data_IF_753325198819
#
_entry.id   IF_753325198819
#
_cell.length_a   1.000
_cell.length_b   1.000
_cell.length_c   1.000
_cell.angle_alpha   90.00
_cell.angle_beta   90.00
_cell.angle_gamma   90.00
#
_symmetry.space_group_name_H-M   'P 1'
#
loop_
_entity.id
_entity.type
_entity.pdbx_description
1 polymer ?
#
# COMPACT_ATOMS: atom_id res chain seq x y z
N UNK A 1 -18.19 -42.90 7.34
CA UNK A 1 -18.47 -41.64 7.44
C UNK A 1 -18.24 -42.06 9.04
N UNK A 2 -17.63 -40.90 9.70
CA UNK A 2 -17.74 -41.01 11.44
C UNK A 2 -18.70 -39.79 11.75
N UNK A 3 -19.70 -39.84 12.20
CA UNK A 3 -20.20 -38.30 12.59
C UNK A 3 -19.52 -37.18 13.65
N UNK A 4 -19.36 -36.34 12.65
CA UNK A 4 -18.68 -35.37 13.87
C UNK A 4 -19.38 -35.36 15.09
N UNK A 5 -18.97 -35.15 16.55
CA UNK A 5 -20.05 -34.77 17.55
C UNK A 5 -19.76 -32.86 17.65
N UNK A 6 -20.81 -32.31 17.27
CA UNK A 6 -21.26 -30.63 17.83
C UNK A 6 -20.70 -31.15 19.07
N UNK A 7 -20.11 -30.29 19.74
CA UNK A 7 -19.90 -30.26 21.30
C UNK A 7 -20.70 -28.55 21.54
N UNK A 8 -21.97 -28.68 21.64
CA UNK A 8 -22.44 -27.91 22.04
C UNK A 8 -22.05 -27.78 23.74
N UNK A 9 -21.20 -26.43 23.66
CA UNK A 9 -20.72 -26.32 25.64
C UNK A 9 -21.96 -25.62 25.60
N UNK A 10 -22.88 -26.44 26.64
CA UNK A 10 -23.50 -25.56 27.64
C UNK A 10 -22.73 -24.44 28.10
N UNK A 11 -23.10 -23.45 28.12
CA UNK A 11 -22.62 -21.95 28.91
C UNK A 11 -23.74 -22.52 30.53
N UNK A 12 -21.96 -22.36 31.49
CA UNK A 12 -22.25 -22.57 32.27
C UNK A 12 -22.86 -21.52 33.31
N UNK A 13 -24.19 -21.10 34.12
CA UNK A 13 -24.52 -20.08 34.80
C UNK A 13 -23.35 -19.56 36.01
N UNK A 14 -22.99 -18.31 36.03
CA UNK A 14 -22.39 -18.05 37.39
C UNK A 14 -22.75 -18.39 38.60
N UNK A 15 -22.23 -19.24 39.63
CA UNK A 15 -22.76 -19.76 40.44
C UNK A 15 -23.12 -18.76 41.46
N UNK A 16 -24.33 -18.51 42.63
CA UNK A 16 -24.31 -17.28 43.44
C UNK A 16 -23.14 -17.16 44.07
N UNK A 17 -22.81 -15.79 44.28
CA UNK A 17 -21.30 -15.76 45.49
C UNK A 17 -20.54 -15.57 44.43
N UNK A 18 -20.43 -15.71 43.20
CA UNK A 18 -18.72 -15.51 42.73
C UNK A 18 -19.05 -14.76 41.58
N UNK A 19 -20.09 -13.80 41.55
CA UNK A 19 -20.17 -12.55 40.33
C UNK A 19 -19.00 -11.33 41.38
N UNK A 20 -18.24 -10.91 40.81
CA UNK A 20 -17.20 -9.84 40.96
C UNK A 20 -17.61 -8.77 40.99
N UNK A 21 -17.88 -8.04 42.00
CA UNK A 21 -18.19 -6.13 42.16
C UNK A 21 -16.71 -5.29 41.60
N UNK A 22 -15.71 -6.01 41.64
CA UNK A 22 -14.58 -5.07 41.18
C UNK A 22 -13.10 -5.95 40.45
N UNK A 23 -12.58 -5.42 39.46
CA UNK A 23 -11.39 -6.20 38.98
C UNK A 23 -10.67 -6.04 40.45
N UNK A 24 -9.64 -7.27 41.18
CA UNK A 24 -9.09 -7.73 41.90
C UNK A 24 -7.89 -8.47 41.79
N UNK A 25 -7.20 -8.75 41.99
CA UNK A 25 -6.14 -9.79 42.11
C UNK A 25 -6.84 -11.66 42.50
N UNK A 26 -7.79 -11.44 43.07
CA UNK A 26 -8.61 -12.74 43.04
C UNK A 26 -9.18 -13.14 41.91
N UNK A 27 -9.61 -12.82 40.60
CA UNK A 27 -9.75 -13.04 39.34
C UNK A 27 -8.64 -13.95 39.00
N UNK A 28 -7.48 -13.65 39.23
CA UNK A 28 -6.53 -14.41 38.83
C UNK A 28 -6.37 -16.08 38.86
N UNK A 29 -7.03 -16.06 39.72
CA UNK A 29 -7.51 -17.49 40.59
C UNK A 29 -8.71 -18.18 39.99
N UNK A 30 -9.69 -17.51 39.24
CA UNK A 30 -10.83 -18.01 38.28
C UNK A 30 -10.19 -18.88 37.32
N UNK A 31 -10.73 -20.36 37.15
CA UNK A 31 -10.63 -20.92 35.88
C UNK A 31 -11.73 -19.87 34.93
N UNK A 32 -10.79 -20.21 33.68
CA UNK A 32 -11.85 -19.78 32.53
C UNK A 32 -12.94 -19.63 32.09
N UNK A 33 -13.69 -20.63 32.22
CA UNK A 33 -15.17 -20.89 32.63
C UNK A 33 -15.75 -20.00 33.29
N UNK A 34 -15.39 -19.87 34.84
CA UNK A 34 -15.79 -18.90 35.90
C UNK A 34 -15.56 -17.51 35.36
N UNK A 35 -14.26 -17.02 35.20
CA UNK A 35 -14.80 -15.65 34.04
C UNK A 35 -15.35 -15.53 32.96
N UNK A 36 -15.63 -16.87 32.41
CA UNK A 36 -16.90 -16.78 31.15
C UNK A 36 -18.22 -16.42 31.99
N UNK A 37 -18.29 -17.02 33.01
CA UNK A 37 -19.83 -17.36 33.47
C UNK A 37 -19.92 -15.76 33.86
N UNK A 38 -19.01 -15.44 35.06
CA UNK A 38 -19.38 -14.60 36.12
C UNK A 38 -18.59 -13.14 35.69
N UNK A 39 -17.67 -13.17 35.14
CA UNK A 39 -16.98 -11.62 34.99
C UNK A 39 -18.54 -10.69 34.21
N UNK A 40 -18.38 -9.27 34.41
CA UNK A 40 -19.69 -8.07 33.71
C UNK A 40 -18.65 -7.79 32.70
N UNK A 41 -18.89 -7.82 31.71
CA UNK A 41 -17.84 -6.54 30.65
C UNK A 41 -18.06 -5.09 31.04
N UNK A 42 -19.50 -4.80 31.40
CA UNK A 42 -19.51 -2.99 31.82
C UNK A 42 -18.34 -2.70 33.38
N UNK A 43 -18.25 -3.57 34.03
CA UNK A 43 -17.66 -3.65 35.36
C UNK A 43 -16.02 -3.47 34.58
N UNK A 44 -16.01 -4.46 33.80
CA UNK A 44 -14.43 -4.40 33.10
C UNK A 44 -13.86 -3.39 32.36
N UNK A 45 -14.98 -2.74 31.65
CA UNK A 45 -14.83 -1.26 31.06
C UNK A 45 -14.88 -0.07 31.45
N UNK A 46 -15.45 -0.07 32.76
CA UNK A 46 -14.90 0.95 33.77
C UNK A 46 -13.90 0.99 34.85
N UNK A 47 -13.12 -0.43 34.81
CA UNK A 47 -12.01 -0.60 35.76
C UNK A 47 -11.00 -1.21 34.72
N UNK A 48 -10.83 -0.39 33.97
CA UNK A 48 -9.95 -1.02 32.48
C UNK A 48 -7.94 -0.65 32.99
N UNK A 49 -7.98 0.06 33.98
CA UNK A 49 -7.24 0.91 34.62
C UNK A 49 -6.67 -0.31 35.46
N UNK A 50 -7.44 -1.02 36.46
CA UNK A 50 -7.12 -2.43 37.29
C UNK A 50 -6.47 -3.39 36.88
N UNK A 51 -7.30 -3.67 35.08
CA UNK A 51 -7.21 -4.51 34.10
C UNK A 51 -5.65 -4.58 33.93
N UNK A 52 -5.09 -3.43 33.60
CA UNK A 52 -3.65 -2.99 32.80
C UNK A 52 -2.85 -3.35 34.17
N UNK A 53 -2.79 -3.27 35.27
CA UNK A 53 -2.10 -3.30 36.62
C UNK A 53 -2.16 -4.84 37.00
N UNK A 54 -2.77 -5.72 36.93
CA UNK A 54 -2.72 -7.12 37.68
C UNK A 54 -2.16 -7.97 36.66
N UNK A 55 -1.40 -9.46 36.64
CA UNK A 55 -0.96 -9.59 35.59
C UNK A 55 -1.52 -10.96 35.18
N UNK A 56 -2.70 -10.82 34.12
CA UNK A 56 -3.44 -11.65 34.19
C UNK A 56 -2.93 -12.59 32.74
N UNK A 57 -3.49 -13.70 32.94
CA UNK A 57 -2.73 -14.21 31.49
C UNK A 57 -3.55 -14.37 30.28
N UNK A 58 -2.01 -14.59 29.18
CA UNK A 58 -2.64 -14.20 28.44
C UNK A 58 -4.51 -14.57 27.52
N UNK A 59 -5.11 -16.30 28.19
CA UNK A 59 -6.29 -16.51 28.45
C UNK A 59 -6.90 -15.85 28.95
N UNK A 60 -7.02 -15.07 29.76
CA UNK A 60 -7.80 -14.80 30.26
C UNK A 60 -7.93 -13.31 30.12
N UNK A 61 -7.09 -12.57 29.55
CA UNK A 61 -7.09 -11.02 29.02
C UNK A 61 -8.26 -11.61 27.24
N UNK A 62 -7.90 -12.93 27.00
CA UNK A 62 -8.48 -13.21 25.55
C UNK A 62 -10.12 -12.98 26.54
N UNK A 63 -10.51 -14.04 27.27
CA UNK A 63 -11.58 -13.87 27.75
C UNK A 63 -12.52 -12.37 28.41
N UNK A 64 -11.87 -11.70 29.04
CA UNK A 64 -11.87 -10.55 28.87
C UNK A 64 -12.30 -10.02 27.71
N UNK A 65 -11.59 -9.74 26.82
CA UNK A 65 -11.73 -9.25 25.43
C UNK A 65 -13.39 -9.46 24.94
N UNK A 66 -13.48 -10.89 24.69
CA UNK A 66 -14.81 -11.27 24.47
C UNK A 66 -16.10 -10.84 25.38
N UNK A 67 -15.14 -10.75 26.57
CA UNK A 67 -16.88 -9.81 27.71
C UNK A 67 -17.05 -8.91 26.82
N UNK A 68 -15.81 -7.61 26.72
CA UNK A 68 -15.99 -6.54 26.39
C UNK A 68 -17.02 -6.62 24.72
N UNK A 69 -16.55 -7.19 23.86
CA UNK A 69 -17.51 -7.57 22.48
C UNK A 69 -18.64 -7.66 22.71
N UNK A 70 -18.95 -8.54 23.42
CA UNK A 70 -20.10 -8.89 23.70
C UNK A 70 -20.87 -8.12 24.57
N UNK A 71 -20.03 -7.06 25.20
CA UNK A 71 -21.07 -5.64 25.66
C UNK A 71 -21.14 -4.84 24.68
N UNK A 72 -20.03 -4.32 24.00
CA UNK A 72 -20.08 -3.43 23.20
C UNK A 72 -19.66 -3.69 21.78
N UNK A 73 -21.02 -4.59 21.20
CA UNK A 73 -20.79 -5.35 19.55
C UNK A 73 -20.94 -4.05 18.49
N UNK A 74 -20.85 -2.95 18.45
CA UNK A 74 -20.67 -1.87 17.83
C UNK A 74 -19.44 -1.14 17.99
N UNK A 75 -18.39 -1.25 18.42
CA UNK A 75 -17.10 -0.81 19.07
C UNK A 75 -17.29 -0.30 20.62
N UNK A 76 -16.49 0.06 20.66
CA UNK A 76 -15.81 0.59 22.27
C UNK A 76 -16.18 2.18 22.52
N UNK A 77 -16.49 2.57 23.55
CA UNK A 77 -17.10 3.98 24.14
C UNK A 77 -15.50 4.24 24.01
N UNK A 78 -15.38 5.67 23.65
CA UNK A 78 -13.95 6.24 23.75
C UNK A 78 -13.72 6.31 24.88
N UNK A 79 -14.46 6.38 26.03
CA UNK A 79 -13.83 6.47 27.35
C UNK A 79 -13.07 5.03 27.66
N UNK A 80 -13.52 4.14 27.38
CA UNK A 80 -12.96 2.51 27.18
C UNK A 80 -11.82 2.67 26.55
N UNK A 81 -11.48 3.20 25.76
CA UNK A 81 -10.79 2.89 24.42
C UNK A 81 -9.58 3.93 25.13
N UNK A 82 -9.47 5.17 25.47
CA UNK A 82 -8.69 5.95 26.15
C UNK A 82 -8.31 5.30 27.00
N UNK A 83 -8.42 4.03 28.32
CA UNK A 83 -7.61 3.25 29.23
C UNK A 83 -7.46 2.22 28.94
N UNK A 84 -7.47 1.58 27.65
CA UNK A 84 -7.48 0.54 26.98
C UNK A 84 -5.49 0.05 27.50
N UNK A 85 -4.76 0.92 27.46
CA UNK A 85 -3.38 1.02 28.16
C UNK A 85 -2.81 -0.33 27.01
N UNK A 86 -2.25 -1.19 28.36
CA UNK A 86 -1.60 -2.65 27.76
C UNK A 86 -2.59 -3.31 27.19
N UNK A 87 -3.91 -3.34 27.45
CA UNK A 87 -4.82 -4.20 26.87
C UNK A 87 -5.19 -4.09 25.53
N UNK A 88 -4.51 -2.50 24.66
CA UNK A 88 -4.58 -2.72 23.55
C UNK A 88 -4.00 -3.08 22.78
N UNK A 89 -2.59 -4.07 23.06
CA UNK A 89 -2.12 -5.24 22.95
C UNK A 89 -3.09 -6.41 22.26
N UNK A 90 -4.27 -6.91 22.55
CA UNK A 90 -5.15 -7.66 22.21
C UNK A 90 -5.92 -7.47 21.52
N UNK A 91 -6.28 -6.07 21.21
CA UNK A 91 -7.05 -5.72 20.44
C UNK A 91 -6.73 -5.62 18.75
N UNK A 92 -7.57 -6.43 17.54
CA UNK A 92 -7.40 -6.59 16.21
C UNK A 92 -7.59 -5.17 15.36
N UNK A 93 -6.91 -5.35 14.25
CA UNK A 93 -7.32 -3.75 13.21
C UNK A 93 -9.04 -4.06 13.33
N UNK A 94 -9.26 -5.32 13.14
CA UNK A 94 -10.63 -5.35 12.62
C UNK A 94 -11.60 -4.88 13.73
N UNK A 95 -11.30 -4.87 15.27
CA UNK A 95 -12.08 -4.62 15.95
C UNK A 95 -12.05 -2.84 16.74
N UNK A 96 -10.65 -2.36 15.60
CA UNK A 96 -10.48 -1.07 15.73
C UNK A 96 -11.69 -0.36 14.62
N UNK A 97 -11.37 -0.99 13.80
CA UNK A 97 -12.39 -0.27 12.69
C UNK A 97 -14.05 -0.03 13.08
N UNK A 98 -14.27 -0.47 13.94
CA UNK A 98 -15.57 -0.38 14.83
C UNK A 98 -15.63 0.70 15.52
N UNK A 99 -14.71 1.24 16.17
CA UNK A 99 -14.41 2.62 16.51
C UNK A 99 -14.81 3.58 16.46
N UNK A 100 -15.35 4.73 16.87
CA UNK A 100 -15.68 6.09 16.65
C UNK A 100 -14.99 7.15 17.37
N UNK A 101 -13.39 7.33 17.05
CA UNK A 101 -12.14 7.94 18.20
C UNK A 101 -12.62 9.43 17.52
N UNK A 102 -12.77 10.79 18.25
CA UNK A 102 -12.49 11.79 17.86
C UNK A 102 -11.74 12.44 18.40
N UNK A 103 -11.40 12.17 20.03
CA UNK A 103 -10.24 12.90 20.58
C UNK A 103 -9.06 12.69 20.29
N UNK A 104 -8.20 13.55 20.33
CA UNK A 104 -6.62 13.67 19.81
C UNK A 104 -6.06 12.63 21.07
N UNK A 105 -6.25 13.09 22.51
CA UNK A 105 -5.96 12.93 23.73
C UNK A 105 -5.85 11.28 23.86
N UNK A 106 -7.16 10.18 23.50
CA UNK A 106 -7.28 9.01 23.16
C UNK A 106 -6.38 8.53 22.20
N UNK A 107 -5.75 9.19 21.22
CA UNK A 107 -5.20 8.62 20.44
C UNK A 107 -3.42 8.59 21.03
N UNK A 108 -3.28 9.73 21.12
CA UNK A 108 -2.01 10.10 22.17
C UNK A 108 -1.78 9.11 23.14
N UNK A 109 -2.34 8.65 23.65
CA UNK A 109 -2.49 7.84 24.61
C UNK A 109 -2.01 6.36 23.98
N UNK A 110 -2.64 6.09 23.01
CA UNK A 110 -2.47 4.78 22.79
C UNK A 110 -1.30 4.43 22.00
N UNK A 111 -0.99 5.18 21.20
CA UNK A 111 0.36 5.05 20.47
C UNK A 111 1.56 6.00 21.27
N UNK A 112 1.42 6.01 22.69
CA UNK A 112 2.54 6.29 23.32
C UNK A 112 3.02 3.99 24.26
N UNK A 113 1.75 3.52 24.43
CA UNK A 113 1.88 2.35 24.80
C UNK A 113 2.32 1.59 23.45
N UNK A 114 1.89 1.75 21.90
CA UNK A 114 2.59 0.98 21.14
C UNK A 114 4.30 1.66 20.75
N UNK A 115 4.57 2.09 21.69
CA UNK A 115 5.94 2.49 21.11
C UNK A 115 6.84 1.43 21.55
N UNK A 116 8.24 1.25 20.39
CA UNK A 116 8.56 0.24 20.45
C UNK A 116 8.14 -1.26 20.64
N UNK A 117 6.68 -1.08 20.11
CA UNK A 117 6.04 -2.52 19.83
C UNK A 117 6.13 -2.39 18.12
N UNK A 118 5.78 -4.15 17.68
CA UNK A 118 5.07 -4.25 16.19
C UNK A 118 3.64 -4.50 16.48
N UNK A 119 3.40 -2.78 16.13
CA UNK A 119 1.80 -2.70 16.32
C UNK A 119 1.40 -2.10 15.45
N UNK A 120 2.24 -1.93 14.13
CA UNK A 120 1.89 -1.03 12.66
C UNK A 120 0.73 -1.08 12.45
N UNK A 121 -0.21 -2.50 12.21
CA UNK A 121 -1.61 -2.28 11.50
C UNK A 121 -2.39 -1.87 12.74
N UNK A 122 -2.10 -2.33 13.87
CA UNK A 122 -3.45 -1.42 14.91
C UNK A 122 -3.41 0.38 15.04
N UNK A 123 -1.84 0.32 15.53
CA UNK A 123 -1.66 2.26 15.31
C UNK A 123 -2.48 2.81 13.73
N UNK A 124 -2.17 2.29 12.80
CA UNK A 124 -2.64 2.24 11.64
C UNK A 124 -4.10 2.48 11.54
N UNK A 125 -4.93 1.62 12.24
CA UNK A 125 -6.16 1.53 12.52
C UNK A 125 -7.01 2.52 13.06
N UNK A 126 -6.25 2.69 14.61
CA UNK A 126 -6.66 3.79 15.44
C UNK A 126 -6.55 5.63 14.35
N UNK A 127 -5.55 5.50 14.14
CA UNK A 127 -5.17 6.99 12.82
C UNK A 127 -6.11 7.40 12.14
N UNK A 128 -6.61 5.89 11.38
CA UNK A 128 -7.50 5.95 9.99
C UNK A 128 -9.15 6.18 10.66
N UNK A 129 -9.27 5.11 11.60
CA UNK A 129 -10.52 5.76 12.65
C UNK A 129 -10.94 7.21 13.30
N UNK A 130 -10.00 7.64 13.55
CA UNK A 130 -9.53 9.20 14.24
C UNK A 130 -9.54 10.02 12.74
N UNK A 131 -8.90 10.05 11.97
CA UNK A 131 -9.50 10.50 10.90
C UNK A 131 -10.70 10.99 9.99
N UNK A 132 -11.19 9.00 9.99
CA UNK A 132 -12.66 9.38 9.72
C UNK A 132 -13.41 9.88 10.57
N UNK A 133 -13.80 9.77 11.67
CA UNK A 133 -14.57 10.58 12.87
C UNK A 133 -13.96 12.42 12.75
N UNK A 134 -13.63 12.66 11.43
CA UNK A 134 -13.22 14.09 11.67
C UNK A 134 -11.77 14.67 12.05
N UNK A 135 -11.39 14.02 13.05
CA UNK A 135 -9.80 14.22 13.32
C UNK A 135 -8.75 14.81 12.53
N UNK A 136 -8.04 15.52 13.33
CA UNK A 136 -6.73 16.46 12.55
C UNK A 136 -5.56 15.95 13.22
N UNK A 137 -4.33 15.57 12.65
CA UNK A 137 -3.08 15.22 12.84
C UNK A 137 -2.47 16.50 13.50
N UNK A 138 -2.20 16.39 14.93
CA UNK A 138 -1.48 17.33 15.20
C UNK A 138 0.32 17.05 15.34
N UNK A 139 0.93 18.17 15.63
CA UNK A 139 2.41 18.00 15.49
C UNK A 139 2.98 16.64 16.32
N UNK A 140 2.51 16.72 17.27
CA UNK A 140 2.77 15.49 18.46
C UNK A 140 2.26 14.10 17.94
N UNK A 141 0.92 13.80 17.38
CA UNK A 141 0.75 13.11 16.64
C UNK A 141 1.46 12.36 15.88
N UNK A 142 1.99 13.19 14.35
CA UNK A 142 2.46 12.48 13.66
C UNK A 142 4.37 12.57 14.02
N UNK A 143 4.39 13.41 14.90
CA UNK A 143 5.88 13.02 15.86
C UNK A 143 6.02 11.65 15.83
N UNK A 144 4.77 11.08 17.03
CA UNK A 144 4.58 9.56 17.21
C UNK A 144 4.53 8.83 16.58
N UNK A 145 3.74 9.02 15.58
CA UNK A 145 4.22 7.96 14.51
C UNK A 145 5.33 8.13 13.42
N UNK A 146 6.45 9.02 13.43
CA UNK A 146 8.02 8.95 12.94
C UNK A 146 8.51 7.55 12.72
N UNK A 147 8.28 6.54 13.29
CA UNK A 147 9.06 5.28 13.91
C UNK A 147 8.28 4.16 13.12
N UNK A 148 7.13 4.59 12.87
CA UNK A 148 6.44 3.54 12.41
C UNK A 148 5.83 3.63 10.86
N UNK A 149 6.80 2.43 10.23
CA UNK A 149 6.51 2.22 8.74
C UNK A 149 5.05 2.27 8.15
N UNK A 150 4.67 2.87 7.21
CA UNK A 150 3.44 3.28 6.42
C UNK A 150 3.02 2.19 5.12
N UNK A 151 4.71 0.97 5.18
CA UNK A 151 4.47 0.34 4.54
C UNK A 151 2.87 -0.98 3.81
N UNK A 152 2.60 -0.91 5.01
CA UNK A 152 1.21 -1.53 4.61
C UNK A 152 -0.13 -1.24 4.24
N UNK A 153 -0.25 0.07 3.50
CA UNK A 153 -0.30 1.00 2.62
C UNK A 153 -0.75 -0.09 1.56
N UNK A 154 0.41 -0.22 0.87
CA UNK A 154 0.70 -1.47 -0.55
C UNK A 154 0.33 -2.60 -0.17
N UNK A 155 -0.30 -3.05 0.61
CA UNK A 155 -0.84 -4.39 1.48
C UNK A 155 -2.73 -4.39 1.40
N UNK A 156 -3.18 -3.14 1.46
CA UNK A 156 -4.33 -2.83 1.53
C UNK A 156 -4.85 -3.72 0.12
N UNK A 157 -6.15 -4.07 0.00
CA UNK A 157 -7.09 -3.86 -1.33
C UNK A 157 -7.10 -2.49 -1.92
N UNK A 158 -6.82 -2.19 -3.29
CA UNK A 158 -6.71 -0.54 -3.70
C UNK A 158 -8.23 -0.21 -3.24
N UNK A 159 -9.24 -1.13 -3.24
CA UNK A 159 -10.95 -0.12 -3.41
C UNK A 159 -10.68 -0.18 -1.84
N UNK A 160 -10.24 -0.46 -1.00
CA UNK A 160 -10.42 -0.26 0.92
C UNK A 160 -8.84 1.63 0.50
N UNK A 161 -8.46 1.70 -0.21
CA UNK A 161 -7.64 2.99 0.01
C UNK A 161 -8.49 4.11 -0.21
N UNK A 162 -9.31 3.54 -1.04
CA UNK A 162 -10.28 4.87 -0.73
C UNK A 162 -10.92 5.68 0.60
N UNK A 163 -10.74 4.72 1.60
CA UNK A 163 -11.47 4.83 2.34
C UNK A 163 -10.49 5.72 3.50
N UNK A 164 -9.41 5.90 2.98
CA UNK A 164 -8.20 6.93 4.11
C UNK A 164 -8.48 7.90 3.19
N UNK A 165 -8.68 9.04 4.87
CA UNK A 165 -8.47 10.31 4.43
C UNK A 165 -7.29 10.88 3.76
N UNK A 166 -7.55 11.97 3.08
CA UNK A 166 -6.69 12.58 2.08
C UNK A 166 -5.33 13.44 3.15
N UNK A 167 -5.87 13.58 3.94
CA UNK A 167 -5.03 14.07 5.46
C UNK A 167 -3.92 13.69 5.42
N UNK A 168 -4.54 11.87 5.59
CA UNK A 168 -3.00 10.64 6.38
C UNK A 168 -1.93 11.13 5.15
N UNK A 169 -1.90 11.68 3.97
CA UNK A 169 -0.73 11.38 3.16
C UNK A 169 0.16 12.06 3.22
N UNK A 170 -0.10 13.19 4.56
CA UNK A 170 1.06 14.23 5.63
C UNK A 170 1.95 12.85 5.81
N UNK A 171 1.65 12.22 6.25
CA UNK A 171 2.60 10.76 7.64
C UNK A 171 3.72 9.83 6.62
N UNK A 172 2.57 10.11 5.07
CA UNK A 172 3.60 9.08 4.30
C UNK A 172 4.68 9.87 3.60
N UNK A 173 6.05 8.53 3.88
CA UNK A 173 7.40 8.94 3.77
C UNK A 173 7.81 7.94 2.26
N UNK A 174 8.20 8.36 1.54
CA UNK A 174 9.06 7.51 0.23
C UNK A 174 9.03 6.02 0.32
N UNK A 175 10.09 6.08 1.61
CA UNK A 175 10.17 4.17 1.66
C UNK A 175 9.05 3.34 1.48
N UNK A 176 7.96 4.23 2.20
CA UNK A 176 6.72 3.61 2.76
C UNK A 176 5.75 2.97 1.35
N UNK A 177 6.34 3.53 -0.01
CA UNK A 177 5.53 3.19 -0.89
C UNK A 177 6.77 1.87 -2.11
N UNK A 178 7.91 1.86 -1.50
CA UNK A 178 8.40 1.33 -2.82
C UNK A 178 8.11 -0.23 -2.71
N UNK A 179 6.85 -0.99 -2.27
CA UNK A 179 6.12 -2.11 -2.61
C UNK A 179 5.00 -2.10 -3.16
N UNK A 180 4.60 -0.75 -3.09
CA UNK A 180 3.51 -0.10 -3.71
C UNK A 180 2.98 -1.07 -5.46
N UNK A 181 2.21 -1.19 -5.59
CA UNK A 181 1.70 -1.67 -7.01
C UNK A 181 0.78 -0.37 -7.34
N UNK A 182 1.49 -0.34 -9.45
CA UNK A 182 0.79 0.77 -9.80
C UNK A 182 -0.11 1.61 -9.64
N UNK A 183 -1.17 0.63 -8.96
CA UNK A 183 -2.89 0.98 -8.99
C UNK A 183 -3.18 1.43 -7.40
N UNK A 184 -1.89 1.21 -6.49
CA UNK A 184 -1.68 2.29 -5.39
C UNK A 184 -1.39 3.48 -5.57
N UNK A 185 -0.21 3.14 -6.15
CA UNK A 185 0.38 4.54 -6.22
C UNK A 185 -0.82 5.50 -6.74
N UNK A 186 -1.26 5.53 -8.17
CA UNK A 186 -2.15 6.30 -8.79
C UNK A 186 -3.21 6.80 -7.78
N UNK A 187 -3.76 5.83 -6.88
CA UNK A 187 -4.98 6.52 -6.12
C UNK A 187 -4.12 6.99 -4.56
N UNK A 188 -3.21 6.84 -4.23
CA UNK A 188 -2.42 7.81 -3.70
C UNK A 188 -1.72 8.95 -3.61
N UNK A 189 -1.47 9.17 -5.00
CA UNK A 189 -1.31 9.87 -5.70
C UNK A 189 -2.68 11.05 -5.72
N UNK A 190 -3.62 10.90 -6.01
CA UNK A 190 -4.84 11.50 -6.36
C UNK A 190 -5.26 12.02 -4.76
N UNK A 191 -5.06 10.81 -3.93
CA UNK A 191 -5.39 11.86 -2.45
C UNK A 191 -4.12 12.63 -2.11
N UNK A 192 -3.27 12.95 -2.41
CA UNK A 192 -1.93 13.63 -2.08
C UNK A 192 -2.44 14.98 -2.35
N UNK A 193 -2.88 15.09 -4.28
CA UNK A 193 -2.97 16.35 -4.55
C UNK A 193 -4.56 16.76 -3.39
N UNK A 194 -5.17 15.64 -3.57
CA UNK A 194 -6.19 16.67 -2.14
C UNK A 194 -5.76 17.43 -0.86
N UNK A 195 -4.92 16.09 -0.66
CA UNK A 195 -4.47 16.81 1.11
C UNK A 195 -3.39 17.69 0.73
N UNK A 196 -2.88 18.31 -0.50
CA UNK A 196 -2.01 19.29 -0.68
C UNK A 196 -2.18 21.04 -0.98
N UNK A 197 -3.57 20.51 -1.59
CA UNK A 197 -4.05 21.64 -1.93
C UNK A 197 -4.23 22.81 -2.08
N UNK A 198 -4.28 23.54 -0.60
CA UNK A 198 -3.96 23.95 0.35
C UNK A 198 -2.27 25.12 0.40
N UNK A 199 -1.64 24.09 0.55
CA UNK A 199 -0.34 24.13 0.36
C UNK A 199 -0.02 25.65 -0.52
N UNK A 200 1.64 26.16 0.02
CA UNK A 200 2.28 26.92 -0.66
C UNK A 200 2.83 26.08 -2.02
N UNK A 201 2.79 26.59 -3.31
CA UNK A 201 3.64 26.33 -4.15
C UNK A 201 4.72 24.94 -4.11
N UNK A 202 5.76 25.75 -3.68
CA UNK A 202 7.03 25.28 -3.22
C UNK A 202 6.66 23.96 -2.11
N UNK A 203 6.27 24.11 -0.68
CA UNK A 203 5.83 22.99 -0.41
C UNK A 203 5.11 22.02 -0.85
N UNK A 204 3.90 22.90 -1.61
CA UNK A 204 2.95 21.77 -2.71
C UNK A 204 4.06 20.51 -3.36
N UNK A 205 4.67 20.64 -4.26
CA UNK A 205 5.69 20.26 -4.90
C UNK A 205 6.67 19.29 -3.83
N UNK A 206 7.54 19.80 -3.15
CA UNK A 206 8.28 19.12 -2.14
C UNK A 206 7.56 18.20 -1.78
N UNK A 207 6.10 18.15 -1.05
CA UNK A 207 5.21 16.98 -0.88
C UNK A 207 4.79 15.94 -1.76
N UNK A 208 4.19 16.51 -2.32
CA UNK A 208 3.52 15.91 -4.11
C UNK A 208 4.66 14.54 -4.47
N UNK A 209 6.10 14.85 -4.51
CA UNK A 209 7.18 14.61 -4.86
C UNK A 209 7.31 13.25 -4.72
N UNK A 210 6.81 12.83 -3.51
CA UNK A 210 7.00 11.49 -2.59
C UNK A 210 6.10 10.94 -3.86
N UNK A 211 4.81 11.02 -3.83
CA UNK A 211 3.79 10.31 -4.83
C UNK A 211 4.43 10.51 -6.46
N UNK A 212 4.77 10.84 -6.71
CA UNK A 212 4.73 10.88 -8.47
C UNK A 212 4.72 9.53 -9.38
N UNK A 213 5.13 8.95 -8.68
CA UNK A 213 4.87 7.41 -9.66
C UNK A 213 3.68 6.91 -10.02
N UNK A 214 2.62 7.98 -9.42
CA UNK A 214 1.13 7.47 -9.68
C UNK A 214 0.51 8.84 -10.53
N UNK A 215 1.23 9.43 -10.97
CA UNK A 215 1.45 10.73 -11.57
C UNK A 215 0.90 10.86 -12.83
N UNK A 216 -0.53 10.98 -13.78
CA UNK A 216 -0.84 10.80 -15.24
C UNK A 216 -0.03 12.05 -15.87
N UNK A 217 0.17 11.74 -16.93
CA UNK A 217 1.14 12.38 -18.25
C UNK A 217 0.05 13.96 -17.95
N UNK A 218 -1.41 14.06 -17.73
CA UNK A 218 -1.64 15.37 -17.75
C UNK A 218 -0.97 16.02 -16.54
N UNK A 219 -0.67 15.91 -15.47
CA UNK A 219 -0.41 16.35 -14.10
C UNK A 219 0.66 16.59 -14.22
N UNK A 220 1.99 15.15 -14.81
CA UNK A 220 3.24 15.49 -15.21
C UNK A 220 3.29 16.62 -16.30
N UNK A 221 2.74 17.29 -17.29
CA UNK A 221 2.44 18.07 -18.23
C UNK A 221 2.59 19.53 -17.38
N UNK A 222 1.34 19.52 -16.67
CA UNK A 222 0.90 20.74 -15.59
C UNK A 222 2.38 21.12 -14.87
N UNK A 223 2.73 19.70 -14.42
CA UNK A 223 3.65 20.41 -13.07
C UNK A 223 5.24 21.13 -14.10
N UNK A 224 5.19 20.15 -15.18
CA UNK A 224 6.29 21.35 -16.18
C UNK A 224 6.27 22.80 -16.35
N UNK A 225 4.81 22.90 -16.49
CA UNK A 225 4.17 24.51 -16.14
C UNK A 225 5.04 25.20 -15.24
N UNK A 226 5.14 24.39 -13.92
CA UNK A 226 5.09 25.32 -12.51
C UNK A 226 6.56 25.73 -12.16
N UNK A 227 7.59 25.60 -13.22
CA UNK A 227 9.24 25.85 -12.41
C UNK A 227 9.42 25.65 -11.20
N UNK A 228 9.24 24.18 -11.74
CA UNK A 228 9.88 23.33 -10.60
C UNK A 228 10.92 22.22 -11.45
N UNK A 229 11.21 21.89 -10.88
CA UNK A 229 12.56 21.14 -11.09
C UNK A 229 12.81 19.40 -10.08
N UNK A 230 13.12 18.34 -10.76
CA UNK A 230 13.19 17.28 -10.56
C UNK A 230 14.81 16.71 -10.19
N UNK A 231 14.95 15.78 -9.32
CA UNK A 231 16.29 15.37 -9.80
C UNK A 231 16.08 13.79 -10.54
N UNK A 232 16.88 13.48 -11.03
CA UNK A 232 16.72 12.36 -12.04
C UNK A 232 16.49 10.91 -11.08
N UNK A 233 16.60 10.77 -9.88
CA UNK A 233 16.17 9.39 -8.98
C UNK A 233 14.78 9.41 -8.65
N UNK A 234 14.21 11.11 -8.77
CA UNK A 234 12.45 11.02 -8.53
C UNK A 234 12.05 10.52 -9.82
N UNK A 235 12.62 11.19 -11.27
CA UNK A 235 11.92 11.33 -13.15
C UNK A 235 12.16 9.68 -13.08
N UNK A 236 12.87 8.87 -12.37
CA UNK A 236 12.94 7.40 -12.54
C UNK A 236 12.19 6.96 -12.15
N UNK A 237 11.24 7.35 -11.11
CA UNK A 237 10.10 6.88 -9.94
C UNK A 237 8.98 6.94 -10.84
N UNK A 238 8.96 8.05 -11.70
CA UNK A 238 7.48 7.79 -12.62
C UNK A 238 7.00 7.09 -13.09
N UNK A 239 6.04 6.39 -13.12
CA UNK A 239 5.34 5.72 -14.39
C UNK A 239 5.36 5.87 -16.26
N UNK A 240 6.29 4.25 -16.50
CA UNK A 240 6.66 4.41 -17.85
C UNK A 240 5.76 5.11 -18.79
N UNK A 241 4.58 4.47 -18.98
CA UNK A 241 3.34 5.17 -19.45
C UNK A 241 2.94 6.40 -19.67
N UNK A 242 3.68 7.31 -18.15
CA UNK A 242 2.97 8.51 -18.21
C UNK A 242 4.47 9.48 -18.71
N UNK A 243 5.34 8.84 -18.84
CA UNK A 243 6.94 9.82 -19.46
C UNK A 243 6.62 9.40 -20.79
N UNK A 244 6.47 8.43 -21.41
CA UNK A 244 6.62 8.30 -22.61
C UNK A 244 5.60 9.13 -23.58
N UNK A 245 4.70 9.21 -22.91
CA UNK A 245 3.54 11.01 -23.16
C UNK A 245 4.35 12.12 -23.38
N UNK A 246 5.06 12.52 -23.01
CA UNK A 246 5.92 13.94 -22.52
C UNK A 246 6.94 14.03 -23.63
N UNK A 247 6.54 15.28 -23.97
CA UNK A 247 7.74 15.79 -25.33
C UNK A 247 8.96 16.14 -24.55
N UNK A 248 10.31 16.08 -25.63
CA UNK A 248 11.38 16.32 -24.82
C UNK A 248 11.49 18.09 -24.20
N UNK A 249 10.51 18.83 -24.70
CA UNK A 249 10.44 20.32 -23.93
C UNK A 249 9.73 20.21 -22.42
N UNK A 250 8.67 19.32 -22.27
CA UNK A 250 8.22 19.25 -21.09
C UNK A 250 9.05 18.23 -19.83
N UNK A 251 9.88 17.55 -20.64
CA UNK A 251 10.90 16.93 -19.53
C UNK A 251 12.34 17.83 -19.67
N UNK A 252 12.49 18.70 -20.06
CA UNK A 252 13.44 19.68 -19.97
C UNK A 252 12.96 20.50 -18.99
N UNK A 253 12.33 20.80 -18.99
CA UNK A 253 11.46 21.79 -18.08
C UNK A 253 11.32 21.06 -16.20
N UNK A 254 10.54 19.65 -16.45
CA UNK A 254 10.84 18.98 -15.07
C UNK A 254 11.98 18.56 -14.61
N UNK A 255 13.13 18.41 -15.21
CA UNK A 255 14.21 18.03 -14.85
C UNK A 255 15.40 19.40 -14.70
N UNK A 256 14.78 20.44 -15.30
CA UNK A 256 15.79 21.81 -15.36
C UNK A 256 17.18 21.54 -14.67
N UNK A 257 17.75 21.55 -13.92
CA UNK A 257 18.99 22.02 -14.51
C UNK A 257 19.80 20.26 -14.22
N UNK A 258 18.79 19.16 -13.83
CA UNK A 258 18.98 17.88 -13.81
C UNK A 258 19.32 17.27 -15.03
N UNK A 259 19.17 18.04 -16.26
CA UNK A 259 18.76 17.56 -17.36
C UNK A 259 19.62 16.93 -18.27
N UNK A 260 21.05 16.81 -18.16
CA UNK A 260 22.53 16.47 -18.13
C UNK A 260 22.37 14.95 -17.59
N UNK A 261 22.06 14.72 -16.47
CA UNK A 261 21.90 13.49 -15.71
C UNK A 261 21.58 12.60 -16.78
N UNK A 262 20.47 12.84 -17.20
CA UNK A 262 19.64 11.87 -18.74
C UNK A 262 20.59 10.88 -19.52
N UNK A 263 22.02 11.61 -19.51
CA UNK A 263 23.22 10.70 -20.39
C UNK A 263 23.44 9.56 -19.80
N UNK A 264 23.34 9.70 -18.67
CA UNK A 264 24.49 8.47 -17.48
C UNK A 264 23.19 7.57 -17.56
N UNK A 265 21.60 7.27 -17.65
CA UNK A 265 20.91 6.35 -17.34
C UNK A 265 20.55 6.25 -18.93
N UNK A 266 20.87 6.18 -20.41
CA UNK A 266 20.61 6.41 -21.46
C UNK A 266 19.71 5.19 -21.84
N UNK A 267 20.41 4.55 -21.35
CA UNK A 267 20.13 2.80 -21.44
C UNK A 267 19.23 1.84 -20.64
N UNK A 268 18.86 2.74 -19.52
CA UNK A 268 18.19 2.26 -18.41
C UNK A 268 16.45 2.85 -18.51
N UNK A 269 15.44 1.63 -17.96
CA UNK A 269 14.13 2.41 -18.13
C UNK A 269 14.30 3.41 -16.76
N UNK A 270 13.16 4.30 -16.83
CA UNK A 270 12.44 4.41 -17.82
C UNK A 270 12.72 5.15 -18.62
N UNK A 271 13.92 6.03 -18.74
CA UNK A 271 14.64 6.69 -19.64
C UNK A 271 14.59 6.24 -20.56
N UNK A 272 15.34 5.08 -20.93
CA UNK A 272 15.29 4.65 -22.31
C UNK A 272 14.37 4.56 -23.11
N UNK A 273 12.96 4.30 -22.93
CA UNK A 273 11.61 4.08 -23.00
C UNK A 273 11.12 5.30 -23.58
N UNK A 274 11.38 6.32 -22.85
CA UNK A 274 10.73 7.82 -23.23
C UNK A 274 11.57 8.28 -23.90
N UNK A 275 12.91 8.01 -24.26
CA UNK A 275 13.91 8.49 -25.69
C UNK A 275 13.97 7.85 -26.51
N UNK A 276 13.17 6.78 -27.25
CA UNK A 276 12.52 5.35 -28.02
C UNK A 276 11.61 6.42 -28.46
N UNK A 277 10.51 6.88 -27.73
CA UNK A 277 9.42 7.71 -28.30
C UNK A 277 9.38 9.09 -28.62
N UNK A 278 10.18 9.78 -28.81
CA UNK A 278 11.20 11.39 -28.82
C UNK A 278 11.16 10.67 -30.25
N UNK A 279 11.23 12.39 -31.24
CA UNK A 279 11.95 12.44 -31.81
C UNK A 279 13.51 12.42 -32.35
N UNK A 280 14.26 12.16 -33.21
CA UNK A 280 15.71 12.30 -32.94
C UNK A 280 16.25 13.80 -32.88
N UNK A 281 15.38 14.73 -34.14
CA UNK A 281 16.03 16.25 -34.25
C UNK A 281 15.53 16.67 -33.11
N UNK A 282 14.48 16.39 -31.91
CA UNK A 282 13.86 17.20 -30.54
C UNK A 282 14.79 16.62 -29.48
N UNK A 283 15.90 15.64 -29.54
CA UNK A 283 16.42 15.38 -28.82
C UNK A 283 18.06 15.70 -28.93
N UNK A 284 18.46 16.44 -30.09
CA UNK A 284 19.20 16.70 -30.96
C UNK A 284 19.65 18.08 -30.39
N UNK A 285 18.09 18.88 -30.19
CA UNK A 285 18.24 20.49 -29.35
C UNK A 285 18.78 20.61 -27.97
N UNK A 286 18.71 19.37 -27.54
CA UNK A 286 19.30 18.89 -26.08
C UNK A 286 20.74 19.41 -26.01
N UNK A 287 21.61 19.03 -26.98
CA UNK A 287 23.05 18.92 -27.24
C UNK A 287 23.67 17.83 -25.94
N UNK A 288 23.08 16.91 -25.79
CA UNK A 288 23.22 16.03 -24.99
C UNK A 288 23.69 14.72 -25.53
N UNK A 289 24.04 14.83 -26.68
CA UNK A 289 24.59 13.43 -27.80
C UNK A 289 23.63 12.42 -27.38
N UNK A 290 22.18 12.41 -26.99
CA UNK A 290 21.10 11.28 -26.55
C UNK A 290 20.90 10.38 -28.16
N UNK A 291 20.82 9.29 -27.40
CA UNK A 291 20.06 8.22 -29.15
C UNK A 291 19.56 7.70 -28.81
N UNK A 292 18.42 7.43 -29.64
CA UNK A 292 17.46 6.49 -29.05
C UNK A 292 16.01 6.71 -29.91
N UNK A 293 15.89 8.03 -30.49
CA UNK A 293 14.76 8.63 -31.09
C UNK A 293 14.30 8.16 -32.06
N UNK A 294 12.86 8.34 -32.69
CA UNK A 294 12.43 7.78 -33.84
C UNK A 294 13.64 9.06 -35.06
N UNK A 295 14.02 8.14 -36.13
CA UNK A 295 14.93 9.19 -36.77
C UNK A 295 14.17 9.95 -38.04
N UNK A 296 15.02 11.06 -38.35
CA UNK A 296 14.36 11.89 -39.03
C UNK A 296 13.87 11.36 -40.42
N UNK A 297 13.00 11.30 -40.65
CA UNK A 297 13.15 11.12 -42.44
C UNK A 297 12.15 9.99 -42.81
N UNK A 298 12.01 9.00 -44.20
CA UNK A 298 11.53 8.07 -44.26
C UNK A 298 12.31 7.06 -44.21
N UNK A 299 12.19 5.32 -43.77
CA UNK A 299 12.77 4.88 -43.80
C UNK A 299 11.99 4.37 -45.39
N UNK A 300 13.40 4.08 -46.54
CA UNK A 300 13.53 3.42 -47.37
C UNK A 300 13.72 1.74 -47.04
N UNK A 301 12.59 1.21 -47.20
CA UNK A 301 12.67 -0.51 -47.57
C UNK A 301 12.72 -0.78 -48.36
N UNK A 302 13.94 -1.28 -48.78
CA UNK A 302 14.41 -1.75 -49.99
C UNK A 302 14.16 -3.07 -49.97
N UNK A 303 12.91 -2.90 -50.71
CA UNK A 303 11.89 -4.38 -50.36
C UNK A 303 12.77 -5.60 -51.84
N UNK A 304 13.87 -5.36 -52.37
CA UNK A 304 14.56 -6.09 -53.60
C UNK A 304 15.93 -6.86 -52.55
N UNK A 305 15.62 -7.67 -51.39
CA UNK A 305 16.15 -8.44 -50.79
C UNK A 305 14.89 -9.58 -51.68
N UNK A 306 15.42 -10.21 -53.47
CA UNK A 306 15.03 -11.28 -53.75
C UNK A 306 16.68 -11.78 -53.84
N UNK A 307 17.04 -12.17 -52.79
CA UNK A 307 18.21 -13.08 -53.05
C UNK A 307 18.26 -13.60 -51.36
N UNK A 308 18.21 -14.66 -51.61
CA UNK A 308 17.80 -15.88 -50.06
C UNK A 308 17.42 -17.14 -50.55
N UNK A 309 16.77 -17.46 -51.85
CA UNK A 309 16.39 -18.52 -52.18
C UNK A 309 16.54 -18.87 -53.06
N UNK A 310 17.86 -18.89 -53.54
CA UNK A 310 18.17 -20.01 -55.03
C UNK A 310 19.62 -20.05 -54.78
N UNK A 311 20.67 -20.18 -54.18
CA UNK A 311 21.74 -20.89 -54.01
C UNK A 311 21.31 -22.52 -55.00
N UNK A 312 21.65 -22.52 -56.23
CA UNK A 312 21.38 -23.69 -57.00
C UNK A 312 22.79 -24.30 -57.08
N UNK A 313 23.17 -25.09 -55.75
CA UNK A 313 24.23 -26.30 -55.70
C UNK A 313 24.27 -26.92 -57.02
N UNK A 314 25.14 -26.96 -58.08
CA UNK A 314 25.08 -28.11 -59.12
C UNK A 314 25.50 -29.29 -58.93
N UNK A 315 24.70 -29.79 -58.93
CA UNK A 315 24.79 -31.61 -58.04
C UNK A 315 25.12 -32.02 -59.58
N UNK A 316 26.25 -32.92 -59.83
CA UNK A 316 27.23 -33.67 -61.03
C UNK A 316 27.20 -35.47 -60.56
N UNK A 317 26.20 -35.89 -60.62
CA UNK A 317 25.54 -37.53 -60.71
C UNK A 317 25.51 -38.35 -59.87
N UNK A 318 25.34 -39.20 -59.69
CA UNK A 318 24.50 -40.15 -60.05
C UNK A 318 23.85 -40.89 -59.04
N UNK A 319 22.53 -41.26 -58.88
CA UNK A 319 21.87 -42.56 -58.97
C UNK A 319 20.60 -42.25 -57.67
N UNK A 320 19.18 -43.00 -58.14
CA UNK A 320 18.54 -43.92 -57.22
C UNK A 320 17.46 -43.00 -56.94
N UNK A 321 15.62 -43.48 -57.27
CA UNK A 321 14.67 -43.93 -57.43
C UNK A 321 14.26 -43.05 -56.66
N UNK A 322 13.00 -42.50 -56.93
CA UNK A 322 11.87 -41.95 -56.57
C UNK A 322 10.60 -43.14 -55.62
N UNK A 323 10.65 -42.60 -54.47
CA UNK A 323 9.80 -43.43 -54.06
C UNK A 323 8.83 -42.04 -53.31
N UNK A 324 7.37 -42.19 -53.77
CA UNK A 324 6.55 -41.79 -53.10
C UNK A 324 6.00 -42.42 -51.76
N UNK A 325 5.38 -41.53 -50.81
CA UNK A 325 4.70 -41.99 -49.87
C UNK A 325 3.55 -41.29 -49.13
N UNK A 326 2.25 -41.25 -49.04
CA UNK A 326 1.39 -39.99 -49.26
C UNK A 326 0.86 -40.45 -47.77
N UNK A 327 0.62 -38.98 -47.33
CA UNK A 327 0.33 -38.59 -45.55
C UNK A 327 -1.15 -39.58 -45.32
N UNK A 328 -0.94 -39.56 -44.10
CA UNK A 328 -1.68 -40.40 -43.42
C UNK A 328 -2.09 -39.16 -42.17
N UNK A 329 -3.86 -38.69 -42.50
CA UNK A 329 -4.39 -38.53 -41.58
C UNK A 329 -4.95 -39.28 -40.65
N UNK A 330 -5.16 -39.06 -38.97
CA UNK A 330 -5.60 -40.00 -38.47
C UNK A 330 -6.51 -38.96 -37.43
N UNK A 331 -7.53 -38.55 -36.93
CA UNK A 331 -8.09 -38.02 -36.32
C UNK A 331 -8.75 -39.34 -35.50
N UNK A 332 -8.76 -38.91 -34.18
CA UNK A 332 -9.84 -39.83 -33.12
C UNK A 332 -10.49 -39.08 -32.14
N UNK A 333 -11.50 -39.09 -31.38
CA UNK A 333 -12.01 -38.29 -30.69
C UNK A 333 -12.63 -39.41 -29.82
N UNK A 334 -12.92 -38.53 -28.45
CA UNK A 334 -13.98 -39.08 -27.65
C UNK A 334 -13.53 -40.50 -26.35
N UNK A 335 -13.29 -40.71 -25.37
CA UNK A 335 -13.86 -40.46 -24.04
C UNK A 335 -14.32 -39.65 -23.19
#
# INVERSE_FOLDING_TARGET
MIPRFRRDTERKACPPGMEPHKVDENLIFYQNWELEACVDGAMLATQMDLVNEIPFTYEQLDIFKHKLDETYPQGYPESLIQQLGHFFRYISPEDIHRWNVSSPDTVKTLLKVTKGQKMDAQVTALIACYLRGGGHLDQDIVKAMDDIPLTYLCDFKPQNLHSIPSSFMWLVKPQDLNNCSQRHLDILYQKACLAFQNSSRQEYFEKIRTFLGGASVEDLRALSQQNLSMDLATFKKLQVDALVGLTVAEVQKLLGPHIADLKTEEDKSPVRDWLFQQRQEDLDRLGLGLQGGIPNGYLILDLNVREAFSSGAPLLGPGFVIAWIPALLSAFILS
#
